data_IF_866670263828
#
_entry.id   IF_866670263828
#
_cell.length_a   1.000
_cell.length_b   1.000
_cell.length_c   1.000
_cell.angle_alpha   90.00
_cell.angle_beta   90.00
_cell.angle_gamma   90.00
#
_symmetry.space_group_name_H-M   'P 1'
#
loop_
_entity.id
_entity.type
_entity.pdbx_description
1 polymer ?
#
# COMPACT_ATOMS: atom_id res chain seq x y z
N UNK A 1 38.29 -16.45 33.34
CA UNK A 1 39.01 -17.05 32.18
C UNK A 1 37.64 -18.22 31.65
N UNK A 2 38.18 -17.66 30.34
CA UNK A 2 37.56 -17.93 28.77
C UNK A 2 38.12 -19.45 28.41
N UNK A 3 37.45 -20.73 28.96
CA UNK A 3 37.75 -22.40 28.34
C UNK A 3 37.63 -22.23 26.86
N UNK A 4 39.25 -23.74 26.76
CA UNK A 4 39.89 -23.33 25.65
C UNK A 4 38.45 -23.78 24.87
N UNK A 5 37.73 -25.07 25.19
CA UNK A 5 36.71 -25.33 24.62
C UNK A 5 35.84 -24.39 24.58
N UNK A 6 35.39 -23.29 25.22
CA UNK A 6 34.31 -22.26 24.70
C UNK A 6 34.92 -21.63 23.24
N UNK A 7 36.41 -21.51 23.32
CA UNK A 7 36.97 -20.96 22.18
C UNK A 7 36.90 -21.22 21.26
N UNK A 8 37.30 -22.64 21.22
CA UNK A 8 37.24 -23.65 20.24
C UNK A 8 36.07 -23.92 19.71
N UNK A 9 34.72 -24.08 20.03
CA UNK A 9 33.43 -24.00 19.56
C UNK A 9 33.09 -22.43 18.93
N UNK A 10 33.46 -21.37 19.59
CA UNK A 10 33.14 -19.87 18.96
C UNK A 10 34.47 -19.67 16.90
N UNK A 11 35.28 -20.25 16.99
CA UNK A 11 35.87 -20.65 16.18
C UNK A 11 35.38 -21.50 15.14
N UNK A 12 34.96 -22.32 15.45
CA UNK A 12 34.20 -23.67 14.64
C UNK A 12 33.07 -23.16 14.37
N UNK A 13 32.38 -22.24 14.85
CA UNK A 13 31.17 -21.50 14.54
C UNK A 13 31.61 -20.76 13.85
N UNK A 14 32.25 -19.72 13.35
CA UNK A 14 32.85 -18.31 12.27
C UNK A 14 33.48 -19.03 11.23
N UNK A 15 34.70 -20.26 11.47
CA UNK A 15 34.96 -20.56 10.51
C UNK A 15 33.83 -21.47 9.40
N UNK A 16 32.66 -21.92 9.96
CA UNK A 16 32.00 -23.21 9.11
C UNK A 16 30.99 -21.65 8.52
N UNK A 17 30.47 -20.69 9.19
CA UNK A 17 30.14 -19.55 8.36
C UNK A 17 30.99 -18.84 7.06
N UNK A 18 32.40 -18.76 7.23
CA UNK A 18 32.95 -18.28 6.22
C UNK A 18 32.93 -18.93 5.31
N UNK A 19 33.18 -20.83 5.61
CA UNK A 19 33.09 -21.69 4.78
C UNK A 19 31.68 -21.65 3.69
N UNK A 20 30.48 -21.19 4.61
CA UNK A 20 29.28 -21.18 3.81
C UNK A 20 29.06 -19.98 2.66
N UNK A 21 29.58 -18.77 3.11
CA UNK A 21 29.79 -17.43 2.67
C UNK A 21 30.40 -17.58 1.36
N UNK A 22 31.08 -19.29 1.38
CA UNK A 22 32.41 -18.77 0.02
C UNK A 22 33.38 -18.17 -0.23
N UNK A 23 34.02 -17.89 1.16
CA UNK A 23 35.14 -16.31 1.17
C UNK A 23 36.21 -16.88 0.68
N UNK A 24 36.50 -18.93 0.75
CA UNK A 24 37.53 -19.25 0.07
C UNK A 24 37.90 -18.77 -1.07
N UNK A 25 36.72 -18.15 -1.83
CA UNK A 25 36.56 -18.58 -3.61
C UNK A 25 36.37 -16.56 -3.73
N UNK A 26 36.54 -16.09 -2.58
CA UNK A 26 36.15 -15.10 -3.08
C UNK A 26 36.39 -13.79 -4.49
N UNK A 27 35.84 -13.81 -4.93
CA UNK A 27 36.10 -12.66 -6.30
C UNK A 27 35.39 -10.97 -6.33
N UNK A 28 36.56 -10.16 -6.40
CA UNK A 28 35.88 -8.74 -6.15
C UNK A 28 34.92 -8.66 -7.25
N UNK A 29 33.82 -7.84 -6.25
CA UNK A 29 32.82 -7.58 -6.93
C UNK A 29 33.28 -6.31 -8.06
N UNK A 30 32.78 -6.15 -9.43
CA UNK A 30 33.17 -5.61 -10.74
C UNK A 30 31.83 -4.37 -10.27
N UNK A 31 32.31 -3.08 -10.26
CA UNK A 31 31.21 -2.06 -9.94
C UNK A 31 30.18 -1.89 -11.31
N UNK A 32 31.10 -2.79 -12.39
CA UNK A 32 29.93 -2.35 -13.88
C UNK A 32 28.70 -3.15 -13.68
N UNK A 33 27.68 -2.07 -14.37
CA UNK A 33 26.40 -2.54 -14.01
C UNK A 33 25.47 -2.76 -13.14
N UNK A 34 26.12 -2.21 -11.74
CA UNK A 34 25.70 -2.99 -10.60
C UNK A 34 24.28 -2.62 -10.57
N UNK A 35 23.89 -1.62 -10.95
CA UNK A 35 22.57 -1.21 -10.65
C UNK A 35 21.14 -2.39 -11.40
N UNK A 36 22.06 -2.53 -12.86
CA UNK A 36 21.21 -3.73 -13.38
C UNK A 36 21.33 -4.86 -13.29
N UNK A 37 22.43 -5.25 -12.11
CA UNK A 37 22.48 -6.74 -11.76
C UNK A 37 21.24 -6.77 -10.41
N UNK A 38 21.47 -5.49 -9.26
CA UNK A 38 20.68 -5.78 -8.26
C UNK A 38 19.07 -5.15 -8.38
N UNK A 39 18.63 -4.33 -9.99
CA UNK A 39 17.47 -4.21 -10.47
C UNK A 39 16.72 -4.39 -11.43
N UNK A 40 16.75 -6.10 -11.16
CA UNK A 40 16.36 -7.06 -12.60
C UNK A 40 14.98 -7.04 -12.66
N UNK A 41 14.21 -6.95 -13.70
CA UNK A 41 12.43 -7.32 -14.20
C UNK A 41 12.33 -8.40 -13.34
N UNK A 42 12.67 -9.38 -12.73
CA UNK A 42 12.30 -10.34 -11.95
C UNK A 42 12.29 -10.46 -10.44
N UNK A 43 13.30 -9.47 -9.83
CA UNK A 43 12.95 -8.88 -8.84
C UNK A 43 12.05 -7.77 -8.57
N UNK A 44 11.34 -6.78 -9.73
CA UNK A 44 10.39 -6.02 -9.40
C UNK A 44 9.43 -6.75 -9.55
N UNK A 45 8.73 -7.84 -10.19
CA UNK A 45 8.05 -8.88 -10.12
C UNK A 45 7.50 -9.89 -9.34
N UNK A 46 8.52 -9.85 -8.39
CA UNK A 46 8.70 -10.00 -6.78
C UNK A 46 8.21 -9.26 -5.94
N UNK A 47 8.46 -8.32 -6.13
CA UNK A 47 8.51 -7.10 -5.28
C UNK A 47 7.04 -6.90 -5.53
N UNK A 48 6.45 -6.61 -6.46
CA UNK A 48 4.89 -6.78 -6.98
C UNK A 48 4.11 -7.41 -6.34
N UNK A 49 4.13 -8.97 -6.32
CA UNK A 49 3.81 -9.97 -5.59
C UNK A 49 3.82 -9.76 -4.43
N UNK A 50 5.33 -9.54 -3.55
CA UNK A 50 5.37 -9.16 -2.64
C UNK A 50 3.43 -8.36 -1.94
N UNK A 51 3.92 -6.91 -2.57
CA UNK A 51 2.91 -5.67 -2.17
C UNK A 51 1.58 -6.35 -2.20
N UNK A 52 1.33 -7.39 -3.54
CA UNK A 52 0.25 -7.58 -3.58
C UNK A 52 -0.24 -8.75 -2.45
N UNK A 53 0.27 -9.20 -2.19
CA UNK A 53 0.03 -10.25 -0.81
C UNK A 53 -0.12 -9.48 0.52
N UNK A 54 0.54 -8.27 0.61
CA UNK A 54 0.77 -7.48 1.64
C UNK A 54 0.10 -6.58 2.19
N UNK A 55 -0.87 -6.00 1.40
CA UNK A 55 -1.76 -4.70 0.88
C UNK A 55 -2.89 -5.46 1.70
N UNK A 56 -3.89 -4.77 2.61
CA UNK A 56 -4.50 -5.27 3.44
C UNK A 56 -5.88 -4.39 3.38
N UNK A 57 -6.91 -5.03 3.42
CA UNK A 57 -8.28 -4.45 3.72
C UNK A 57 -8.92 -4.66 4.92
N UNK A 58 -9.17 -4.12 5.53
CA UNK A 58 -9.57 -3.84 7.17
C UNK A 58 -10.77 -3.71 7.37
N UNK A 59 -11.70 -2.84 6.40
CA UNK A 59 -12.68 -2.57 6.76
C UNK A 59 -13.80 -2.11 5.09
N UNK A 60 -14.72 -3.20 4.75
CA UNK A 60 -15.66 -2.57 3.57
C UNK A 60 -16.98 -3.20 4.02
N UNK A 61 -17.51 -1.89 4.63
CA UNK A 61 -19.15 -1.91 4.84
C UNK A 61 -19.92 -1.64 3.26
N UNK A 62 -20.72 -2.04 3.47
CA UNK A 62 -22.16 -1.39 2.57
C UNK A 62 -21.18 -2.25 1.56
N UNK A 63 -20.59 -2.93 1.05
CA UNK A 63 -19.63 -3.67 -0.15
C UNK A 63 -19.66 -2.38 -1.49
N UNK A 64 -18.49 -1.29 -0.85
CA UNK A 64 -18.01 -0.38 -1.29
C UNK A 64 -17.43 -0.60 -2.28
N UNK A 65 -16.41 -1.75 -2.30
CA UNK A 65 -15.38 -2.27 -2.78
C UNK A 65 -15.97 -3.42 -3.52
N UNK A 66 -15.60 -4.05 -4.30
CA UNK A 66 -14.82 -3.26 -5.41
C UNK A 66 -15.29 -1.98 -5.96
N UNK A 67 -14.87 -1.02 -6.40
CA UNK A 67 -15.34 0.25 -7.31
C UNK A 67 -15.98 -0.12 -8.43
N UNK A 68 -17.01 0.75 -8.71
CA UNK A 68 -17.80 0.62 -10.19
C UNK A 68 -18.00 1.75 -11.11
N UNK A 69 -17.88 1.08 -12.24
CA UNK A 69 -18.39 2.58 -13.47
C UNK A 69 -19.61 3.31 -13.33
N UNK A 70 -20.38 2.56 -12.49
CA UNK A 70 -21.66 2.84 -12.55
C UNK A 70 -21.95 4.11 -11.14
N UNK A 71 -20.75 4.53 -10.29
CA UNK A 71 -20.62 5.42 -9.77
C UNK A 71 -19.75 6.77 -9.80
N UNK A 72 -20.06 7.84 -9.09
CA UNK A 72 -19.28 8.89 -9.29
C UNK A 72 -17.92 9.14 -8.23
N UNK A 73 -16.94 9.13 -8.15
CA UNK A 73 -16.18 9.43 -7.20
C UNK A 73 -15.14 10.50 -7.14
N UNK A 74 -14.72 10.99 -6.07
CA UNK A 74 -13.64 12.08 -6.12
C UNK A 74 -12.12 11.14 -4.96
N UNK A 75 -11.06 12.12 -5.76
CA UNK A 75 -9.79 11.71 -5.04
C UNK A 75 -9.30 13.07 -3.97
N UNK A 76 -8.84 12.71 -3.23
CA UNK A 76 -8.25 13.96 -2.27
C UNK A 76 -7.44 13.23 -1.79
N UNK A 77 -5.47 13.70 -1.81
CA UNK A 77 -4.28 12.60 -1.47
C UNK A 77 -4.46 14.46 -0.16
N UNK A 78 -3.89 13.03 1.00
CA UNK A 78 -2.94 14.10 2.10
C UNK A 78 -1.57 13.81 2.46
N UNK A 79 -0.63 14.72 3.08
CA UNK A 79 0.67 13.95 3.03
C UNK A 79 1.44 14.66 2.22
N UNK A 80 2.34 13.68 2.03
CA UNK A 80 3.03 14.59 0.50
C UNK A 80 2.77 14.48 -0.86
N UNK A 81 2.39 15.44 -1.30
CA UNK A 81 1.47 15.75 -2.48
C UNK A 81 1.84 15.21 -3.69
N UNK A 82 3.47 14.67 -3.78
CA UNK A 82 4.13 14.43 -4.67
C UNK A 82 3.86 12.89 -5.25
N UNK A 83 3.29 12.12 -4.60
CA UNK A 83 2.59 10.73 -4.30
C UNK A 83 1.79 10.33 -4.77
N UNK A 84 0.64 11.46 -4.58
CA UNK A 84 -0.92 10.37 -4.60
C UNK A 84 -1.40 10.17 -6.19
N UNK A 85 -0.56 10.72 -7.17
CA UNK A 85 -1.00 11.12 -8.50
C UNK A 85 -0.65 9.51 -9.10
N UNK A 86 0.20 8.33 -8.55
CA UNK A 86 -0.08 7.23 -9.08
C UNK A 86 -1.51 6.26 -8.58
N UNK A 87 -1.67 6.23 -7.93
CA UNK A 87 -3.07 5.81 -6.92
C UNK A 87 -4.50 5.99 -8.22
N UNK A 88 -4.41 7.95 -8.30
CA UNK A 88 -5.10 7.94 -9.13
C UNK A 88 -4.94 8.30 -10.09
N UNK A 89 -3.89 7.62 -11.25
CA UNK A 89 -3.69 8.32 -12.34
C UNK A 89 -4.04 6.35 -13.08
N UNK A 90 -3.68 5.47 -11.70
CA UNK A 90 -4.29 4.27 -12.46
C UNK A 90 -5.63 3.52 -11.88
N UNK A 91 -6.04 4.41 -10.95
CA UNK A 91 -7.61 4.16 -10.97
C UNK A 91 -8.50 4.92 -12.28
N UNK A 92 -7.89 6.04 -12.57
CA UNK A 92 -8.51 6.93 -13.79
C UNK A 92 -8.52 6.19 -15.25
N UNK A 93 -7.58 5.24 -15.13
CA UNK A 93 -7.97 3.90 -16.14
C UNK A 93 -9.17 3.19 -16.22
N UNK A 94 -9.19 3.15 -15.45
CA UNK A 94 -10.33 2.24 -14.65
C UNK A 94 -12.16 2.70 -15.30
N UNK A 95 -11.98 3.69 -14.38
CA UNK A 95 -13.59 4.77 -14.21
C UNK A 95 -13.06 5.92 -13.94
N UNK A 96 -13.63 7.01 -14.71
CA UNK A 96 -13.67 8.37 -14.33
C UNK A 96 -13.36 8.91 -12.94
N UNK A 97 -12.43 9.88 -12.49
CA UNK A 97 -12.43 10.13 -11.10
C UNK A 97 -12.19 11.40 -11.15
N UNK A 98 -13.33 12.10 -10.34
CA UNK A 98 -12.60 13.41 -10.13
C UNK A 98 -11.49 13.61 -9.21
N UNK A 99 -10.43 14.77 -9.36
CA UNK A 99 -9.38 14.84 -8.24
C UNK A 99 -9.77 16.36 -7.22
N UNK A 100 -9.82 16.57 -6.31
CA UNK A 100 -9.86 17.52 -5.25
C UNK A 100 -8.50 17.89 -5.09
N UNK A 101 -7.77 19.19 -5.67
CA UNK A 101 -6.26 19.89 -5.66
C UNK A 101 -6.41 21.36 -4.89
N UNK A 102 -7.46 21.61 -4.53
CA UNK A 102 -7.37 22.47 -3.20
C UNK A 102 -6.98 22.37 -1.78
N UNK A 103 -6.44 23.18 -1.14
CA UNK A 103 -5.91 22.84 0.45
C UNK A 103 -7.13 23.40 1.12
N UNK A 104 -8.01 24.13 1.18
CA UNK A 104 -9.80 24.34 1.45
C UNK A 104 -10.44 23.08 1.49
N UNK A 105 -10.59 22.44 2.37
CA UNK A 105 -11.37 21.37 2.45
C UNK A 105 -12.84 21.25 2.84
N UNK A 106 -13.16 22.64 3.18
CA UNK A 106 -14.45 23.03 3.78
C UNK A 106 -15.79 22.70 2.50
N UNK A 107 -15.42 22.72 1.52
CA UNK A 107 -16.55 22.39 0.25
C UNK A 107 -17.16 20.68 0.83
N UNK A 108 -16.30 19.89 1.22
CA UNK A 108 -16.03 18.22 1.01
C UNK A 108 -16.77 18.33 2.82
N UNK A 109 -17.06 19.14 3.59
CA UNK A 109 -17.42 18.82 4.82
C UNK A 109 -19.10 18.60 5.02
N UNK A 110 -19.43 19.64 3.54
CA UNK A 110 -20.57 19.11 3.59
C UNK A 110 -21.11 17.82 2.74
N UNK A 111 -22.59 16.72 2.49
CA UNK A 111 -22.88 16.41 1.95
C UNK A 111 -22.50 16.66 -0.19
N UNK A 112 -21.99 15.67 -0.46
CA UNK A 112 -21.35 15.74 -1.71
C UNK A 112 -22.20 15.09 -3.25
N UNK A 113 -21.97 15.11 -4.12
CA UNK A 113 -22.47 14.13 -4.92
C UNK A 113 -22.13 13.33 -6.20
N UNK A 114 -21.02 12.73 -4.91
CA UNK A 114 -20.02 11.66 -5.15
C UNK A 114 -20.64 10.73 -4.35
N UNK A 115 -20.68 9.34 -5.08
CA UNK A 115 -21.18 7.92 -4.31
C UNK A 115 -20.00 7.96 -3.06
N UNK A 116 -18.96 7.73 -3.46
CA UNK A 116 -17.81 7.91 -2.60
C UNK A 116 -16.72 8.91 -2.57
N UNK A 117 -15.92 9.35 -1.61
CA UNK A 117 -14.87 10.17 -1.61
C UNK A 117 -13.55 9.07 -1.16
N UNK A 118 -12.96 8.98 -2.36
CA UNK A 118 -11.50 8.22 -2.33
C UNK A 118 -10.35 8.92 -1.66
N UNK A 119 -10.06 8.89 -0.31
CA UNK A 119 -9.28 9.65 0.49
C UNK A 119 -8.03 8.87 0.54
N UNK A 120 -6.31 9.21 0.12
CA UNK A 120 -5.62 8.63 0.19
C UNK A 120 -4.41 9.45 1.58
N UNK A 121 -3.33 8.39 2.43
CA UNK A 121 -2.51 9.79 2.98
C UNK A 121 -1.26 8.85 2.71
N UNK A 122 -0.35 9.70 2.00
CA UNK A 122 1.30 9.70 1.72
C UNK A 122 2.17 9.82 2.74
N UNK A 123 2.81 9.34 3.42
CA UNK A 123 3.98 9.77 4.20
C UNK A 123 4.83 9.80 3.43
N UNK A 124 5.29 10.72 4.11
CA UNK A 124 6.61 11.43 3.95
C UNK A 124 7.88 11.11 4.06
N UNK A 125 8.19 9.97 4.26
CA UNK A 125 9.62 9.27 4.92
C UNK A 125 9.42 7.60 4.32
N UNK A 126 10.42 7.26 3.97
CA UNK A 126 10.77 5.77 3.64
C UNK A 126 11.35 5.20 4.93
N UNK A 127 12.11 6.33 5.86
CA UNK A 127 12.64 5.74 6.94
C UNK A 127 11.84 5.02 8.20
N UNK A 128 12.45 3.91 8.53
CA UNK A 128 11.67 3.24 9.55
C UNK A 128 11.87 4.13 10.84
N UNK A 129 12.64 5.18 10.95
CA UNK A 129 12.35 6.28 12.08
C UNK A 129 11.61 6.81 11.98
N UNK A 130 10.34 7.36 11.28
CA UNK A 130 9.53 8.20 10.87
C UNK A 130 8.76 7.94 11.50
N UNK A 131 8.09 9.18 11.78
CA UNK A 131 6.80 9.01 12.81
C UNK A 131 5.60 8.43 11.82
N UNK A 132 4.94 7.19 12.35
CA UNK A 132 4.13 6.34 12.38
C UNK A 132 2.55 6.96 12.28
N UNK A 133 2.67 8.65 12.61
CA UNK A 133 1.46 9.33 13.47
C UNK A 133 0.94 9.74 12.42
N UNK A 134 -0.67 10.08 12.01
CA UNK A 134 -0.80 11.41 10.26
C UNK A 134 -1.15 12.45 11.50
N UNK A 135 -0.61 13.42 10.44
CA UNK A 135 -0.88 14.91 11.52
C UNK A 135 -2.26 15.25 12.30
N UNK A 136 -2.86 15.47 13.39
CA UNK A 136 -3.93 16.17 14.28
C UNK A 136 -4.41 16.79 12.79
N UNK A 137 -4.35 17.87 12.28
CA UNK A 137 -5.08 18.74 11.25
C UNK A 137 -5.19 17.71 10.10
N UNK A 138 -4.40 16.94 9.51
CA UNK A 138 -4.89 15.85 8.49
C UNK A 138 -6.35 15.14 8.92
N UNK A 139 -5.93 14.86 10.50
CA UNK A 139 -7.14 13.83 11.03
C UNK A 139 -8.07 14.44 10.89
N UNK A 140 -8.52 15.67 11.93
CA UNK A 140 -9.36 16.22 12.07
C UNK A 140 -9.91 16.63 10.02
N UNK A 141 -9.54 16.91 9.52
CA UNK A 141 -9.76 17.06 8.46
C UNK A 141 -10.40 15.76 7.93
N UNK A 142 -10.10 14.72 7.70
CA UNK A 142 -10.98 13.34 7.36
C UNK A 142 -11.66 13.32 8.23
N UNK A 143 -11.55 13.19 9.53
CA UNK A 143 -13.13 13.40 10.11
C UNK A 143 -14.07 13.94 9.81
N UNK A 144 -13.88 15.20 10.04
CA UNK A 144 -14.94 16.59 9.13
C UNK A 144 -15.70 15.87 7.92
N UNK A 145 -14.85 15.73 7.03
CA UNK A 145 -15.51 14.95 5.51
C UNK A 145 -16.31 13.73 5.80
N UNK A 146 -15.69 12.61 6.42
CA UNK A 146 -16.01 11.14 6.53
C UNK A 146 -17.57 11.37 7.46
N UNK A 147 -17.87 12.48 7.82
CA UNK A 147 -19.37 12.67 8.67
C UNK A 147 -20.83 12.61 7.99
N UNK A 148 -20.47 12.98 6.87
CA UNK A 148 -21.26 13.29 5.69
C UNK A 148 -20.60 12.51 4.57
N UNK A 149 -19.94 11.95 4.14
CA UNK A 149 -19.67 11.36 2.85
C UNK A 149 -18.98 9.67 3.35
N UNK A 150 -19.49 8.73 2.57
CA UNK A 150 -19.09 7.61 2.36
C UNK A 150 -17.71 7.70 1.96
N UNK A 151 -16.57 7.28 2.59
CA UNK A 151 -15.03 7.16 2.87
C UNK A 151 -14.17 5.61 2.46
N UNK A 152 -13.63 6.11 1.39
CA UNK A 152 -12.71 4.39 0.50
C UNK A 152 -11.31 5.79 2.01
N UNK A 153 -10.63 4.99 2.83
CA UNK A 153 -9.30 5.37 2.91
C UNK A 153 -8.29 4.39 2.93
N UNK A 154 -7.15 5.12 1.95
CA UNK A 154 -5.73 4.40 2.02
C UNK A 154 -5.16 5.32 2.17
N UNK A 155 -4.29 4.10 3.70
CA UNK A 155 -3.34 4.63 4.36
C UNK A 155 -1.62 3.94 3.23
N UNK A 156 -1.13 4.97 2.96
CA UNK A 156 0.26 4.09 2.57
C UNK A 156 0.88 4.69 3.58
N UNK A 157 0.99 3.84 4.65
CA UNK A 157 1.87 4.14 5.76
C UNK A 157 1.71 2.58 6.45
N UNK A 158 2.21 2.05 7.52
CA UNK A 158 2.05 0.97 8.32
C UNK A 158 0.82 0.88 9.56
N UNK A 159 0.51 -0.28 9.69
CA UNK A 159 -1.00 -0.12 10.25
C UNK A 159 -1.06 0.26 11.60
N UNK A 160 -0.07 1.02 12.04
CA UNK A 160 0.34 1.43 13.40
C UNK A 160 -0.49 2.97 13.28
N UNK A 161 -0.77 3.74 11.70
CA UNK A 161 -1.21 4.87 11.76
C UNK A 161 -2.87 4.84 11.84
N UNK A 162 -3.47 3.78 12.06
CA UNK A 162 -4.69 3.95 12.89
C UNK A 162 -5.10 4.15 13.68
N UNK A 163 -4.07 4.20 14.80
CA UNK A 163 -4.06 5.14 16.23
C UNK A 163 -4.40 6.23 16.35
N UNK A 164 -4.11 7.21 15.18
CA UNK A 164 -4.11 8.37 15.01
C UNK A 164 -5.26 8.95 14.90
N UNK A 165 -6.75 8.34 14.91
CA UNK A 165 -7.86 8.14 14.69
C UNK A 165 -8.85 7.96 16.32
N UNK A 166 -9.70 8.24 16.79
CA UNK A 166 -10.45 7.89 17.99
C UNK A 166 -11.45 6.74 17.51
N UNK A 167 -11.72 7.38 16.24
CA UNK A 167 -13.25 5.85 15.77
C UNK A 167 -12.78 5.92 14.22
N UNK A 168 -13.08 5.04 13.85
CA UNK A 168 -13.26 4.05 12.44
C UNK A 168 -14.02 4.35 11.72
N UNK A 169 -15.62 4.56 12.43
CA UNK A 169 -16.98 3.77 12.46
C UNK A 169 -17.42 4.49 10.98
N UNK A 170 -17.13 6.06 11.08
CA UNK A 170 -17.37 6.63 9.78
C UNK A 170 -16.71 6.47 8.60
N UNK A 171 -15.64 5.45 8.29
CA UNK A 171 -15.15 4.60 7.28
C UNK A 171 -15.76 3.92 6.48
N UNK A 172 -16.33 3.96 5.60
CA UNK A 172 -17.06 2.59 4.86
C UNK A 172 -15.91 1.66 4.49
N UNK A 173 -14.45 1.85 4.21
CA UNK A 173 -13.59 0.91 4.15
C UNK A 173 -12.45 1.75 4.49
N UNK A 174 -11.38 0.99 4.65
CA UNK A 174 -10.42 0.94 5.11
C UNK A 174 -8.84 0.14 4.39
N UNK A 175 -8.04 0.23 3.73
CA UNK A 175 -6.90 -0.39 3.43
C UNK A 175 -5.96 0.27 3.67
N UNK A 176 -4.74 -0.61 4.00
CA UNK A 176 -3.32 -0.17 4.73
C UNK A 176 -2.75 -0.80 3.04
N UNK A 177 -2.00 0.27 2.50
CA UNK A 177 -0.68 0.31 1.04
C UNK A 177 0.73 0.11 1.53
N UNK A 178 1.05 -0.05 2.84
CA UNK A 178 1.91 0.13 3.53
C UNK A 178 2.87 0.69 3.40
N UNK A 179 3.43 0.79 2.10
CA UNK A 179 4.34 1.83 1.28
C UNK A 179 4.01 2.65 0.09
N UNK A 180 4.76 3.42 0.54
CA UNK A 180 4.08 5.03 -0.17
C UNK A 180 5.27 5.00 -1.57
N UNK A 181 5.19 4.20 -2.77
CA UNK A 181 5.83 4.06 -3.94
C UNK A 181 4.62 3.57 -4.97
N UNK A 182 4.80 3.66 -5.94
CA UNK A 182 4.42 3.71 -7.60
C UNK A 182 4.08 2.34 -7.08
N UNK A 183 4.66 1.03 -6.85
CA UNK A 183 3.76 -0.33 -7.48
C UNK A 183 3.09 -0.91 -6.15
N UNK A 184 3.15 -0.11 -4.85
CA UNK A 184 2.27 -0.18 -3.86
C UNK A 184 0.76 0.78 -4.57
N UNK A 185 0.89 1.37 -4.83
CA UNK A 185 -0.13 2.80 -5.04
C UNK A 185 -0.46 2.07 -6.49
N UNK A 186 0.05 1.79 -7.48
CA UNK A 186 -0.88 0.98 -8.59
C UNK A 186 -1.66 -0.48 -8.14
N UNK A 187 -1.01 -1.18 -7.39
CA UNK A 187 -1.55 -2.67 -6.75
C UNK A 187 -2.80 -1.89 -5.83
N UNK A 188 -2.79 -1.34 -5.13
CA UNK A 188 -4.05 -0.78 -4.55
C UNK A 188 -4.97 -0.33 -5.17
N UNK A 189 -4.60 0.15 -6.22
CA UNK A 189 -5.74 0.85 -7.34
C UNK A 189 -6.58 -0.04 -8.14
N UNK A 190 -5.20 -1.34 -8.08
CA UNK A 190 -6.11 -2.57 -9.18
C UNK A 190 -6.95 -3.74 -7.97
N UNK A 191 -6.67 -3.42 -7.00
CA UNK A 191 -7.39 -4.07 -6.08
C UNK A 191 -8.35 -3.32 -5.53
N UNK A 192 -8.71 -2.26 -5.27
CA UNK A 192 -9.37 -1.37 -5.06
C UNK A 192 -10.65 -1.40 -6.29
N UNK A 193 -10.51 -1.60 -7.47
CA UNK A 193 -11.68 -1.75 -8.75
C UNK A 193 -11.51 -2.57 -9.20
N UNK A 194 -11.22 -4.20 -8.07
CA UNK A 194 -11.44 -5.38 -7.92
C UNK A 194 -10.72 -6.43 -9.22
N UNK A 195 -9.27 -5.93 -9.50
CA UNK A 195 -8.72 -6.58 -10.82
C UNK A 195 -7.84 -7.33 -9.99
N UNK A 196 -7.30 -7.52 -8.57
CA UNK A 196 -7.08 -8.34 -8.37
C UNK A 196 -7.72 -8.65 -6.83
N UNK A 197 -7.38 -9.40 -6.49
CA UNK A 197 -8.31 -9.79 -4.60
C UNK A 197 -7.42 -9.45 -3.78
N UNK A 198 -7.98 -9.02 -2.73
CA UNK A 198 -7.47 -8.62 -0.94
C UNK A 198 -7.40 -10.09 -0.61
N UNK A 199 -6.28 -10.16 0.03
CA UNK A 199 -5.88 -11.66 0.65
C UNK A 199 -4.79 -11.14 2.04
N UNK A 200 -4.52 -9.63 2.25
CA UNK A 200 -3.65 -9.86 3.00
C UNK A 200 -3.94 -9.36 4.40
N UNK A 201 -3.30 -9.92 5.30
CA UNK A 201 -3.86 -9.57 6.91
C UNK A 201 -2.22 -8.69 7.40
N UNK A 202 -2.87 -7.56 8.59
CA UNK A 202 -2.05 -7.15 9.61
C UNK A 202 -0.84 -8.26 9.99
N UNK A 203 0.26 -7.78 10.09
CA UNK A 203 1.08 -8.52 10.88
C UNK A 203 1.57 -8.11 12.18
N UNK A 204 0.71 -7.00 12.57
CA UNK A 204 0.67 -6.22 13.85
C UNK A 204 -0.75 -5.98 14.46
N UNK A 205 -0.90 -5.81 15.79
CA UNK A 205 -1.87 -5.20 16.20
C UNK A 205 -1.77 -3.87 16.60
N UNK A 206 -3.05 -3.24 16.51
CA UNK A 206 -3.19 -1.90 16.87
C UNK A 206 -4.25 -1.71 17.59
N UNK A 207 -4.56 -0.77 17.66
CA UNK A 207 -5.93 -0.22 19.31
C UNK A 207 -7.18 -0.52 18.50
N UNK A 208 -7.51 -1.09 17.03
CA UNK A 208 -8.73 -1.59 16.50
C UNK A 208 -8.75 -3.06 16.07
N UNK A 209 -7.72 -3.30 16.08
CA UNK A 209 -7.72 -5.00 15.25
C UNK A 209 -6.41 -5.64 15.66
N UNK A 210 -7.09 -6.48 15.85
CA UNK A 210 -5.70 -7.99 16.80
C UNK A 210 -4.94 -8.47 15.14
N UNK A 211 -4.08 -8.37 15.55
CA UNK A 211 -2.97 -9.51 14.54
C UNK A 211 -3.49 -10.35 13.72
N UNK A 212 -3.31 -10.51 12.24
CA UNK A 212 -4.09 -11.29 11.64
C UNK A 212 -5.28 -10.74 11.28
N UNK A 213 -5.70 -9.90 11.47
CA UNK A 213 -6.68 -9.03 10.67
C UNK A 213 -6.52 -8.79 9.38
N UNK A 214 -7.91 -8.60 8.71
CA UNK A 214 -7.88 -8.52 7.20
C UNK A 214 -8.83 -9.17 6.63
N UNK A 215 -9.83 -8.00 5.74
CA UNK A 215 -10.75 -9.11 4.69
C UNK A 215 -10.35 -9.34 3.62
N UNK A 216 -11.10 -10.60 3.28
CA UNK A 216 -10.72 -11.15 1.63
C UNK A 216 -11.46 -10.91 0.77
N UNK A 217 -11.35 -9.98 -0.34
CA UNK A 217 -12.36 -9.73 -1.17
C UNK A 217 -11.65 -10.09 -3.12
N UNK A 218 -12.60 -11.17 -3.50
CA UNK A 218 -12.06 -11.70 -4.91
C UNK A 218 -12.34 -11.07 -6.12
N UNK A 219 -11.31 -10.77 -6.84
CA UNK A 219 -11.90 -9.87 -8.04
C UNK A 219 -13.01 -10.37 -8.74
N UNK A 220 -13.40 -9.25 -9.24
CA UNK A 220 -14.83 -8.93 -9.69
C UNK A 220 -14.60 -8.55 -11.37
N UNK A 221 -13.68 -7.28 -11.35
CA UNK A 221 -13.51 -6.96 -12.94
C UNK A 221 -12.39 -7.84 -13.72
N UNK A 222 -12.80 -8.00 -14.74
CA UNK A 222 -11.81 -8.82 -15.36
C UNK A 222 -11.03 -7.72 -16.89
N UNK A 223 -10.03 -7.11 -16.83
CA UNK A 223 -9.43 -6.72 -17.92
C UNK A 223 -9.40 -7.69 -18.97
N UNK A 224 -10.05 -7.82 -19.96
CA UNK A 224 -9.94 -8.94 -20.84
C UNK A 224 -9.23 -8.19 -21.98
N UNK A 225 -8.07 -9.15 -22.42
CA UNK A 225 -7.71 -8.47 -23.15
C UNK A 225 -8.17 -9.46 -24.50
N UNK A 226 -8.97 -8.37 -25.40
CA UNK A 226 -9.72 -8.87 -26.49
C UNK A 226 -8.29 -9.49 -27.75
N UNK A 227 -7.93 -10.56 -28.02
CA UNK A 227 -6.99 -10.53 -29.23
C UNK A 227 -6.99 -9.74 -30.48
N UNK A 228 -6.21 -8.82 -30.71
CA UNK A 228 -6.73 -8.19 -31.76
C UNK A 228 -7.49 -9.28 -33.10
N UNK A 229 -8.51 -8.27 -33.15
CA UNK A 229 -9.03 -9.02 -34.71
C UNK A 229 -8.40 -8.50 -35.68
N UNK A 230 -8.13 -9.81 -36.67
CA UNK A 230 -7.36 -9.60 -38.20
C UNK A 230 -8.32 -9.56 -38.77
N UNK A 231 -9.13 -8.07 -38.68
CA UNK A 231 -10.15 -8.08 -39.97
C UNK A 231 -8.93 -8.55 -41.12
N UNK A 232 -9.73 -9.20 -42.01
CA UNK A 232 -9.08 -10.04 -42.73
C UNK A 232 -9.31 -8.44 -43.69
N UNK A 233 -7.48 -8.26 -44.53
CA UNK A 233 -7.70 -7.41 -45.65
C UNK A 233 -8.22 -8.70 -47.17
#
# INVERSE_FOLDING_TARGET
>A
KISESRLSSSVKKILSLKSKSNLKNYQKISSNNILAKVNTSKDTLLYAKAMESSITLIKNNKSILPLSNDKKYLHVAFGKNDNGNYLFNKINKYLELDSYSSKDFTPLYSKTDYDAIIISYHSSSSSPYASNIIPPEIVANINKISRNNNIVLNLFLNPYSLNSFNSIDDFESIVIGYQNNIISQEITADLLFGIRSFKGKIPVSNNFFSVNHGLSLLRKNIIGYSRPSYDKI
#
